data_IF_230594595703
#
_entry.id   IF_230594595703
#
_cell.length_a   1.000
_cell.length_b   1.000
_cell.length_c   1.000
_cell.angle_alpha   90.00
_cell.angle_beta   90.00
_cell.angle_gamma   90.00
#
_symmetry.space_group_name_H-M   'P 1'
#
loop_
_entity.id
_entity.type
_entity.pdbx_description
1 polymer ?
#
# COMPACT_ATOMS: atom_id res chain seq x y z
N UNK A 1 -16.62 6.62 -12.28
CA UNK A 1 -17.55 7.10 -11.27
C UNK A 1 -17.05 8.00 -10.48
N UNK A 2 -16.99 9.84 -10.37
CA UNK A 2 -16.24 10.49 -9.08
C UNK A 2 -16.40 10.34 -8.05
N UNK A 3 -15.90 10.76 -7.05
CA UNK A 3 -16.24 10.44 -5.45
C UNK A 3 -17.76 10.77 -5.24
N UNK A 4 -18.16 12.06 -5.64
CA UNK A 4 -19.59 12.70 -6.14
C UNK A 4 -20.64 12.27 -6.42
N UNK A 5 -20.45 10.96 -7.41
CA UNK A 5 -21.39 10.40 -7.84
C UNK A 5 -21.14 9.13 -6.95
N UNK A 6 -20.51 8.74 -6.40
CA UNK A 6 -20.56 7.64 -5.36
C UNK A 6 -21.36 7.46 -4.23
N UNK A 7 -21.00 9.12 -3.35
CA UNK A 7 -21.63 10.25 -2.44
C UNK A 7 -23.41 9.97 -2.74
N UNK A 8 -23.60 10.40 -3.83
CA UNK A 8 -25.21 10.84 -4.36
C UNK A 8 -25.79 9.37 -4.32
N UNK A 9 -25.22 8.31 -5.02
CA UNK A 9 -25.77 7.21 -5.47
C UNK A 9 -25.71 6.22 -3.48
N UNK A 10 -24.61 6.71 -2.80
CA UNK A 10 -25.39 5.57 -1.25
C UNK A 10 -26.20 6.92 -0.60
N UNK A 11 -25.89 7.50 -0.73
CA UNK A 11 -27.21 9.30 -0.23
C UNK A 11 -28.55 8.72 -0.19
N UNK A 12 -28.94 7.74 -1.88
CA UNK A 12 -29.88 7.47 -2.16
C UNK A 12 -30.66 5.97 -1.40
N UNK A 13 -29.62 5.74 -0.49
CA UNK A 13 -30.00 4.82 0.06
C UNK A 13 -30.52 5.04 1.54
N UNK A 14 -30.85 6.32 1.87
CA UNK A 14 -31.61 7.09 3.05
C UNK A 14 -30.49 7.46 3.87
N UNK A 15 -29.01 8.11 3.46
CA UNK A 15 -28.00 8.59 4.32
C UNK A 15 -28.01 9.91 3.75
N UNK A 16 -27.67 10.93 4.91
CA UNK A 16 -27.05 11.93 4.33
C UNK A 16 -25.95 11.90 3.81
N UNK A 17 -26.34 13.07 3.07
CA UNK A 17 -24.68 13.40 2.40
C UNK A 17 -23.17 13.07 3.11
N UNK A 18 -22.91 13.49 4.30
CA UNK A 18 -22.35 13.10 5.12
C UNK A 18 -21.93 12.45 5.96
N UNK A 19 -22.72 11.32 6.11
CA UNK A 19 -22.88 9.88 6.32
C UNK A 19 -22.49 9.43 4.91
N UNK A 20 -22.95 9.42 3.70
CA UNK A 20 -22.81 8.76 2.48
C UNK A 20 -21.36 8.71 2.19
N UNK A 21 -20.63 10.22 2.48
CA UNK A 21 -19.30 10.29 1.90
C UNK A 21 -18.04 9.54 3.07
N UNK A 22 -18.71 9.87 4.55
CA UNK A 22 -17.66 8.30 5.24
C UNK A 22 -18.15 7.21 4.74
N UNK A 23 -19.04 6.52 4.53
CA UNK A 23 -19.39 5.46 4.08
C UNK A 23 -18.79 4.89 3.05
N UNK A 24 -18.41 5.76 1.81
CA UNK A 24 -17.73 6.04 0.69
C UNK A 24 -16.26 5.86 1.21
N UNK A 25 -15.97 6.46 1.83
CA UNK A 25 -14.60 6.53 2.71
C UNK A 25 -14.33 4.92 3.13
N UNK A 26 -15.18 4.37 3.76
CA UNK A 26 -15.19 3.05 5.00
C UNK A 26 -14.94 1.93 3.52
N UNK A 27 -15.51 1.70 2.85
CA UNK A 27 -16.08 1.02 1.98
C UNK A 27 -15.24 0.94 0.45
N UNK A 28 -14.33 2.05 0.69
CA UNK A 28 -12.90 2.31 -0.78
C UNK A 28 -11.74 1.60 -0.18
N UNK A 29 -11.57 1.78 1.31
CA UNK A 29 -10.38 2.22 1.89
C UNK A 29 -10.44 1.18 3.05
N UNK A 30 -11.17 0.79 3.93
CA UNK A 30 -10.77 -0.21 4.92
C UNK A 30 -12.49 -1.41 4.92
N UNK A 31 -13.48 -1.48 4.63
CA UNK A 31 -14.37 -1.92 4.80
C UNK A 31 -15.10 -2.13 6.22
N UNK A 32 -13.99 -1.20 7.18
CA UNK A 32 -14.32 -1.96 8.86
C UNK A 32 -14.41 -0.59 9.15
N UNK A 33 -15.23 0.13 10.01
CA UNK A 33 -14.70 1.23 10.79
C UNK A 33 -15.44 1.08 12.54
N UNK A 34 -14.88 2.16 13.27
CA UNK A 34 -15.75 2.33 14.52
C UNK A 34 -16.33 3.75 14.89
N UNK A 35 -17.27 3.70 15.86
CA UNK A 35 -17.74 5.40 15.63
C UNK A 35 -17.23 6.16 15.96
N UNK A 36 -16.12 6.36 16.61
CA UNK A 36 -15.08 7.26 16.72
C UNK A 36 -14.91 8.25 15.14
N UNK A 37 -14.20 7.12 14.12
CA UNK A 37 -13.92 7.50 13.19
C UNK A 37 -15.11 8.03 12.28
N UNK A 38 -16.28 7.56 12.50
CA UNK A 38 -17.02 9.14 12.21
C UNK A 38 -17.11 10.15 12.60
N UNK A 39 -16.95 10.09 14.15
CA UNK A 39 -16.69 11.39 14.30
C UNK A 39 -16.13 12.59 14.23
N UNK A 40 -14.50 11.77 14.10
CA UNK A 40 -13.48 12.85 13.41
C UNK A 40 -13.77 12.61 11.98
N UNK A 41 -14.68 12.25 11.20
CA UNK A 41 -14.71 12.44 10.17
C UNK A 41 -16.09 14.00 9.61
N UNK A 42 -17.19 13.17 10.64
CA UNK A 42 -18.19 14.50 10.65
C UNK A 42 -17.70 15.81 11.28
N UNK A 43 -17.11 15.87 11.74
CA UNK A 43 -16.64 16.48 13.53
C UNK A 43 -17.58 16.85 13.77
N UNK A 44 -18.17 15.81 14.73
CA UNK A 44 -19.48 16.08 15.61
C UNK A 44 -18.50 15.01 16.99
N UNK A 45 -19.32 15.36 18.58
CA UNK A 45 -18.97 14.70 19.67
C UNK A 45 -19.97 13.30 19.44
N UNK A 46 -19.44 12.61 19.85
CA UNK A 46 -20.00 11.14 20.33
C UNK A 46 -21.63 11.21 21.05
N UNK A 47 -22.60 10.78 20.08
CA UNK A 47 -23.57 10.89 20.87
C UNK A 47 -25.07 10.25 20.47
N UNK A 48 -26.44 10.49 20.47
CA UNK A 48 -26.93 10.01 20.23
C UNK A 48 -27.35 9.79 18.53
N UNK A 49 -26.78 10.67 17.53
CA UNK A 49 -26.86 10.88 15.63
C UNK A 49 -25.71 10.03 15.79
N UNK A 50 -24.33 9.30 16.87
CA UNK A 50 -23.74 8.53 16.15
C UNK A 50 -24.29 7.07 16.34
N UNK A 51 -24.86 6.78 17.50
CA UNK A 51 -25.52 5.28 18.18
C UNK A 51 -26.20 5.22 16.84
N UNK A 52 -27.38 6.40 16.40
CA UNK A 52 -28.56 6.28 15.08
C UNK A 52 -28.37 5.77 13.73
N UNK A 53 -27.04 6.63 13.74
CA UNK A 53 -26.63 5.79 12.15
C UNK A 53 -25.94 4.78 12.31
N UNK A 54 -25.23 4.56 13.74
CA UNK A 54 -24.19 2.44 13.31
C UNK A 54 -25.70 1.43 13.56
N UNK A 55 -26.87 1.91 14.31
CA UNK A 55 -28.09 1.51 14.72
C UNK A 55 -28.64 1.24 13.09
N UNK A 56 -29.04 1.92 12.72
CA UNK A 56 -29.49 1.95 10.81
C UNK A 56 -28.67 1.40 10.17
N UNK A 57 -27.47 1.61 10.13
CA UNK A 57 -26.57 0.51 9.01
C UNK A 57 -26.65 -0.93 9.94
N UNK A 58 -27.12 -1.59 10.73
CA UNK A 58 -27.25 -2.63 11.65
C UNK A 58 -28.64 -3.05 11.36
N UNK A 59 -29.75 -2.07 11.43
CA UNK A 59 -31.21 -2.54 11.34
C UNK A 59 -31.07 -2.92 9.29
N UNK A 60 -30.53 -2.07 8.34
CA UNK A 60 -30.73 -2.26 7.46
C UNK A 60 -29.86 -3.36 6.65
N UNK A 61 -29.18 -3.71 7.65
CA UNK A 61 -28.26 -5.19 7.63
C UNK A 61 -26.85 -4.83 6.26
N UNK A 62 -26.49 -3.41 6.43
CA UNK A 62 -25.59 -2.61 5.67
C UNK A 62 -24.59 -3.32 6.30
N UNK A 63 -24.44 -3.60 8.00
CA UNK A 63 -23.11 -3.57 8.72
C UNK A 63 -23.12 -4.64 9.33
N UNK A 64 -22.29 -5.43 10.28
CA UNK A 64 -22.25 -6.52 10.90
C UNK A 64 -21.19 -6.05 12.03
N UNK A 65 -21.39 -5.83 13.31
CA UNK A 65 -20.74 -5.79 14.33
C UNK A 65 -20.09 -7.03 14.51
N UNK A 66 -18.64 -6.70 15.36
CA UNK A 66 -18.11 -7.99 15.51
C UNK A 66 -17.88 -8.15 17.48
N UNK A 67 -18.35 -9.16 17.40
CA UNK A 67 -18.39 -9.57 19.05
C UNK A 67 -16.87 -9.42 19.62
N UNK A 68 -17.29 -7.80 20.39
CA UNK A 68 -15.75 -8.01 20.84
C UNK A 68 -16.30 -7.92 22.54
N UNK A 69 -15.15 -8.61 23.04
CA UNK A 69 -15.28 -8.98 24.69
C UNK A 69 -15.17 -7.26 25.55
N UNK A 70 -14.92 -6.38 24.85
CA UNK A 70 -14.97 -5.05 25.87
C UNK A 70 -16.87 -4.60 25.54
N UNK A 71 -16.91 -4.10 26.26
CA UNK A 71 -18.03 -3.27 26.46
C UNK A 71 -18.61 -1.84 26.02
N UNK A 72 -18.72 -1.36 25.09
CA UNK A 72 -17.87 -0.10 24.09
C UNK A 72 -17.03 0.36 23.19
N UNK A 73 -16.61 -0.64 22.72
CA UNK A 73 -15.75 -0.22 21.10
C UNK A 73 -16.20 -1.42 20.41
N UNK A 74 -17.68 -0.60 19.75
CA UNK A 74 -17.87 -1.77 18.69
C UNK A 74 -17.40 -1.44 17.61
N UNK A 75 -16.64 -2.31 16.40
CA UNK A 75 -16.21 -2.82 15.61
C UNK A 75 -17.15 -2.98 14.37
N UNK A 76 -17.23 -2.00 13.56
CA UNK A 76 -18.73 -2.45 12.28
C UNK A 76 -17.95 -2.87 10.73
N UNK A 77 -18.09 -4.75 10.67
CA UNK A 77 -17.98 -4.58 9.17
C UNK A 77 -19.39 -4.09 8.36
N UNK A 78 -18.52 -3.36 7.00
CA UNK A 78 -19.27 -2.73 6.51
C UNK A 78 -19.40 -3.99 5.38
N UNK A 79 -20.52 -4.78 4.88
CA UNK A 79 -20.35 -5.80 4.16
C UNK A 79 -21.61 -5.80 2.90
N UNK A 80 -22.89 -4.53 3.15
CA UNK A 80 -23.89 -4.83 2.21
C UNK A 80 -23.77 -4.91 0.79
N UNK A 81 -23.82 -5.93 -0.11
CA UNK A 81 -23.71 -5.72 -1.53
C UNK A 81 -24.10 -4.47 -2.12
N UNK A 82 -25.47 -4.00 -1.67
CA UNK A 82 -26.25 -3.04 -2.27
C UNK A 82 -25.16 -1.11 -2.38
N UNK A 83 -24.43 -1.48 -0.90
CA UNK A 83 -23.67 -0.15 -0.87
C UNK A 83 -22.13 0.08 -1.63
N UNK A 84 -21.69 -1.34 -2.16
CA UNK A 84 -20.77 -1.63 -3.05
C UNK A 84 -20.98 -1.79 -4.22
N UNK A 85 -21.91 -2.05 -4.85
CA UNK A 85 -22.86 -1.90 -6.19
C UNK A 85 -22.85 -0.29 -6.22
N UNK A 86 -23.46 1.02 -5.31
CA UNK A 86 -23.50 1.92 -5.39
C UNK A 86 -22.45 2.92 -5.77
N UNK A 87 -21.28 1.95 -5.30
CA UNK A 87 -19.92 2.49 -5.15
C UNK A 87 -19.18 2.25 -6.54
N UNK A 88 -19.67 1.28 -7.08
CA UNK A 88 -19.49 1.00 -8.78
C UNK A 88 -18.40 -0.49 -8.08
N UNK A 89 -17.92 -0.98 -6.98
CA UNK A 89 -17.35 -1.79 -6.34
C UNK A 89 -17.96 -3.06 -5.93
N UNK A 90 -18.96 -3.71 -6.27
CA UNK A 90 -19.56 -4.94 -6.32
C UNK A 90 -19.29 -6.34 -5.48
N UNK A 91 -17.35 -6.14 -6.16
CA UNK A 91 -16.89 -7.28 -5.79
C UNK A 91 -15.57 -7.13 -4.88
N UNK A 92 -15.54 -5.55 -4.42
CA UNK A 92 -14.43 -5.17 -3.69
C UNK A 92 -14.21 -6.40 -2.58
N UNK A 93 -13.49 -6.69 -2.25
CA UNK A 93 -12.73 -7.99 -1.19
C UNK A 93 -13.22 -7.27 0.33
N UNK A 94 -12.97 -6.13 0.16
CA UNK A 94 -13.35 -5.45 1.64
C UNK A 94 -14.93 -6.02 2.63
N UNK A 95 -15.71 -6.40 1.37
CA UNK A 95 -17.54 -7.01 1.62
C UNK A 95 -17.00 -8.43 2.23
N UNK A 96 -16.01 -9.04 2.36
CA UNK A 96 -15.56 -10.10 3.03
C UNK A 96 -15.42 -9.90 4.52
N UNK A 97 -15.85 -10.67 5.23
CA UNK A 97 -14.97 -11.01 6.81
C UNK A 97 -13.82 -10.90 6.80
N UNK A 98 -13.16 -10.40 7.94
CA UNK A 98 -11.78 -10.35 7.69
C UNK A 98 -11.54 -10.90 9.16
N UNK A 99 -10.22 -11.31 9.74
CA UNK A 99 -9.87 -11.29 11.20
C UNK A 99 -9.67 -10.18 11.95
N UNK A 100 -9.90 -10.20 13.31
CA UNK A 100 -10.04 -9.03 13.49
C UNK A 100 -8.16 -8.21 13.94
N UNK A 101 -7.25 -8.83 13.72
CA UNK A 101 -5.96 -8.46 13.80
C UNK A 101 -6.41 -7.90 12.33
N UNK A 102 -6.74 -8.14 11.07
CA UNK A 102 -6.59 -7.37 9.88
C UNK A 102 -7.28 -6.45 9.90
N UNK A 103 -8.89 -6.49 10.59
CA UNK A 103 -9.76 -5.70 10.75
C UNK A 103 -9.14 -3.91 11.60
N UNK A 104 -8.66 -4.53 12.54
CA UNK A 104 -7.63 -3.38 13.11
C UNK A 104 -6.73 -3.12 12.12
N UNK A 105 -5.71 -3.20 11.76
CA UNK A 105 -4.48 -2.82 10.66
C UNK A 105 -5.74 -1.92 9.76
N UNK A 106 -6.59 -2.29 9.04
CA UNK A 106 -7.89 -1.59 7.89
C UNK A 106 -8.23 -0.20 8.91
N UNK A 107 -8.80 -0.35 10.39
CA UNK A 107 -8.85 0.78 11.30
C UNK A 107 -7.61 1.56 11.07
N UNK A 108 -5.71 1.09 11.31
CA UNK A 108 -5.36 2.17 11.59
C UNK A 108 -5.22 2.93 10.05
N UNK A 109 -5.19 1.84 9.62
CA UNK A 109 -5.20 2.58 7.76
C UNK A 109 -5.78 3.80 7.50
N UNK A 110 -7.92 3.73 8.25
CA UNK A 110 -8.73 4.42 8.01
C UNK A 110 -8.38 5.72 8.92
N UNK A 111 -8.07 5.65 9.93
CA UNK A 111 -7.70 6.77 10.87
C UNK A 111 -6.87 7.77 10.00
N UNK A 112 -5.44 7.09 9.54
CA UNK A 112 -4.89 7.71 8.34
C UNK A 112 -4.83 8.48 6.69
N UNK A 113 -6.18 7.97 6.86
CA UNK A 113 -6.90 8.67 5.19
C UNK A 113 -7.59 9.59 5.93
N UNK A 114 -8.17 9.22 7.23
CA UNK A 114 -9.33 10.54 7.52
C UNK A 114 -8.41 11.45 8.32
N UNK A 115 -7.33 11.46 8.81
CA UNK A 115 -6.31 12.84 9.36
C UNK A 115 -5.40 13.55 8.43
N UNK A 116 -5.50 12.89 6.83
CA UNK A 116 -5.08 14.10 5.60
C UNK A 116 -6.38 14.48 4.71
N UNK A 117 -7.25 15.67 5.20
CA UNK A 117 -8.37 15.81 4.25
C UNK A 117 -8.02 16.70 3.12
N UNK A 118 -6.79 17.24 2.82
CA UNK A 118 -6.12 17.71 1.87
C UNK A 118 -6.19 17.04 0.62
N UNK A 119 -5.79 15.89 0.62
CA UNK A 119 -5.77 15.05 -0.17
C UNK A 119 -6.55 14.13 -0.70
N UNK A 120 -6.67 14.01 -1.85
CA UNK A 120 -7.48 12.58 -2.90
C UNK A 120 -6.61 11.66 -2.63
N UNK A 121 -7.49 10.52 -2.21
CA UNK A 121 -6.88 9.15 -1.77
C UNK A 121 -7.47 7.88 -2.95
N UNK A 122 -6.43 7.84 -3.77
CA UNK A 122 -6.64 6.39 -4.47
C UNK A 122 -7.10 4.87 -3.73
N UNK A 123 -8.28 4.50 -3.48
CA UNK A 123 -8.01 3.06 -2.41
C UNK A 123 -8.55 1.76 -3.54
N UNK A 124 -8.65 2.09 -4.74
CA UNK A 124 -9.38 0.96 -5.46
C UNK A 124 -7.98 0.40 -6.28
N UNK A 125 -7.88 -0.38 -6.77
CA UNK A 125 -7.39 -1.10 -8.09
C UNK A 125 -7.31 -0.12 -9.26
N UNK A 126 -8.81 -0.32 -9.74
CA UNK A 126 -9.21 0.73 -10.65
C UNK A 126 -8.55 2.06 -10.67
N UNK A 127 -8.80 2.90 -9.85
CA UNK A 127 -8.66 4.04 -9.66
C UNK A 127 -6.88 4.33 -9.43
N UNK A 128 -6.12 3.51 -9.02
CA UNK A 128 -4.81 3.87 -9.27
C UNK A 128 -4.13 3.39 -10.82
N UNK A 129 -4.57 2.22 -11.31
CA UNK A 129 -4.36 2.11 -12.47
C UNK A 129 -4.57 3.39 -13.25
N UNK A 130 -6.20 3.85 -13.61
CA UNK A 130 -6.13 4.62 -14.50
C UNK A 130 -5.56 5.84 -14.01
N UNK A 131 -5.69 6.42 -13.08
CA UNK A 131 -4.93 7.59 -12.48
C UNK A 131 -3.48 7.46 -12.70
N UNK A 132 -2.65 6.45 -12.86
CA UNK A 132 -1.00 6.54 -12.79
C UNK A 132 -1.14 6.66 -14.85
N UNK A 133 -1.76 5.72 -15.32
CA UNK A 133 -1.47 5.65 -16.82
C UNK A 133 -2.05 7.42 -17.18
N UNK A 134 -2.73 7.86 -16.75
CA UNK A 134 -2.86 9.35 -16.88
C UNK A 134 -2.07 10.44 -17.05
N UNK A 135 -1.15 10.33 -15.66
CA UNK A 135 -0.52 11.10 -14.64
C UNK A 135 0.84 10.92 -15.02
N UNK A 136 1.47 9.83 -15.35
CA UNK A 136 2.99 9.37 -15.95
C UNK A 136 2.43 8.60 -17.52
N UNK A 137 4.28 8.71 -17.80
CA UNK A 137 4.17 7.88 -18.70
C UNK A 137 4.30 6.07 -18.85
N UNK A 138 4.30 5.90 -17.88
CA UNK A 138 4.44 4.25 -17.54
C UNK A 138 3.31 3.65 -18.20
N UNK A 139 3.68 2.44 -18.79
CA UNK A 139 2.98 0.98 -19.29
C UNK A 139 2.51 0.11 -18.44
N UNK A 140 1.33 -0.51 -18.37
CA UNK A 140 0.39 -0.96 -17.37
C UNK A 140 1.44 -1.99 -16.99
N UNK A 141 2.54 -2.89 -17.67
CA UNK A 141 3.54 -3.43 -16.63
C UNK A 141 4.52 -3.21 -15.89
N UNK A 142 4.36 -1.72 -15.62
CA UNK A 142 5.98 -1.17 -15.14
C UNK A 142 4.94 -0.30 -13.99
N UNK A 143 3.98 -0.36 -13.90
CA UNK A 143 2.63 -0.26 -12.72
C UNK A 143 3.22 -1.20 -11.63
N UNK A 144 3.37 -1.23 -9.85
CA UNK A 144 3.08 -1.83 -9.22
C UNK A 144 1.93 -3.38 -9.38
N UNK A 145 2.79 -4.03 -10.05
CA UNK A 145 1.53 -5.81 -9.83
C UNK A 145 2.40 -6.95 -9.49
N UNK A 146 1.60 -8.17 -9.51
CA UNK A 146 2.08 -9.24 -9.10
C UNK A 146 1.59 -10.17 -10.18
N UNK A 147 2.11 -11.25 -10.62
CA UNK A 147 1.68 -11.82 -12.09
C UNK A 147 1.31 -13.74 -10.79
N UNK A 148 0.24 -13.67 -11.69
CA UNK A 148 -0.93 -14.97 -11.08
C UNK A 148 -0.65 -16.19 -12.19
N UNK A 149 -0.65 -17.73 -12.49
CA UNK A 149 -1.09 -18.35 -13.49
C UNK A 149 0.27 -18.52 -14.34
N UNK A 150 0.25 -19.39 -15.26
CA UNK A 150 1.08 -19.32 -16.18
C UNK A 150 0.92 -18.78 -17.50
N UNK A 151 1.66 -18.56 -18.37
CA UNK A 151 1.35 -18.23 -19.72
C UNK A 151 0.84 -19.55 -20.03
N UNK A 152 -0.28 -18.85 -21.17
CA UNK A 152 -0.71 -17.56 -21.40
C UNK A 152 -1.77 -17.18 -20.53
N UNK A 153 -2.29 -17.86 -19.88
CA UNK A 153 -3.45 -17.73 -19.06
C UNK A 153 -3.03 -16.66 -17.65
N UNK A 154 -1.77 -16.41 -17.83
CA UNK A 154 -1.35 -15.32 -16.76
C UNK A 154 -2.43 -14.19 -16.65
N UNK A 155 -2.77 -14.02 -15.05
CA UNK A 155 -3.51 -12.84 -15.16
C UNK A 155 -2.48 -11.92 -14.11
N UNK A 156 -2.50 -10.39 -14.13
CA UNK A 156 -1.93 -9.37 -13.42
C UNK A 156 -3.08 -8.99 -12.27
N UNK A 157 -2.08 -8.84 -11.02
CA UNK A 157 -2.94 -7.87 -10.07
C UNK A 157 -2.09 -6.99 -9.84
N UNK A 158 -2.98 -5.50 -10.05
CA UNK A 158 -2.16 -3.92 -9.70
C UNK A 158 -2.29 -3.51 -8.43
N UNK A 159 -1.17 -3.16 -7.53
CA UNK A 159 -1.36 -2.66 -6.38
C UNK A 159 -1.59 -3.89 -5.54
N UNK A 160 -0.52 -4.90 -5.45
CA UNK A 160 -1.23 -5.75 -4.41
C UNK A 160 -1.26 -5.66 -3.11
N UNK A 161 -0.37 -4.63 -2.23
CA UNK A 161 -0.39 -4.73 -1.05
C UNK A 161 -1.06 -3.53 -0.80
N UNK A 162 -2.35 -3.19 -1.69
CA UNK A 162 -3.89 -2.48 -1.49
C UNK A 162 -3.91 -1.42 0.00
N UNK A 163 -2.92 -0.80 -0.14
CA UNK A 163 -2.48 1.01 0.62
C UNK A 163 -3.14 1.54 -0.13
N UNK A 164 -3.29 2.65 0.72
CA UNK A 164 -4.17 3.83 0.03
C UNK A 164 -3.13 4.80 -0.26
N UNK A 165 -3.31 5.50 -1.43
CA UNK A 165 -2.17 6.75 -1.98
C UNK A 165 -3.10 7.77 -2.27
N UNK A 166 -2.52 8.78 -1.65
CA UNK A 166 -2.74 10.25 -1.39
C UNK A 166 -1.90 10.99 -2.51
N UNK A 167 -2.83 12.05 -3.25
CA UNK A 167 -2.83 12.89 -3.96
C UNK A 167 -2.64 14.20 -3.88
N UNK A 168 -1.89 15.11 -3.54
CA UNK A 168 -1.98 16.31 -2.87
C UNK A 168 -2.86 17.24 -4.20
N UNK A 169 -3.35 18.38 -3.80
CA UNK A 169 -4.52 19.20 -4.63
C UNK A 169 -3.65 19.59 -5.88
N UNK A 170 -2.20 19.82 -5.73
CA UNK A 170 -1.31 19.94 -6.86
C UNK A 170 -1.28 19.03 -7.93
N UNK A 171 -1.45 17.91 -7.90
CA UNK A 171 -1.22 16.97 -8.33
C UNK A 171 0.43 16.55 -8.60
N UNK A 172 0.94 16.57 -8.00
CA UNK A 172 2.21 16.84 -8.03
C UNK A 172 3.34 15.54 -6.93
N UNK A 173 2.82 16.10 -6.10
CA UNK A 173 3.07 15.10 -4.24
C UNK A 173 1.97 13.69 -4.10
N UNK A 174 2.66 12.53 -3.90
CA UNK A 174 2.18 11.22 -4.12
C UNK A 174 2.27 11.04 -2.62
N UNK A 175 1.55 10.98 -1.59
CA UNK A 175 1.43 10.07 -0.61
C UNK A 175 1.30 8.54 -0.12
N UNK A 176 2.36 7.78 -0.38
CA UNK A 176 2.36 6.10 -0.16
C UNK A 176 2.32 5.95 1.72
N UNK A 177 0.62 5.29 1.97
CA UNK A 177 0.98 5.07 3.35
C UNK A 177 1.58 3.20 3.47
N UNK A 178 2.29 2.80 4.16
CA UNK A 178 2.87 1.67 4.65
C UNK A 178 2.58 1.54 5.97
N UNK A 179 1.84 0.30 6.18
CA UNK A 179 1.41 -0.10 7.63
C UNK A 179 2.15 -1.03 8.01
N UNK A 180 3.28 -0.76 8.91
CA UNK A 180 4.24 -1.80 9.87
C UNK A 180 3.49 -2.64 10.61
N UNK A 181 3.24 -3.46 10.18
CA UNK A 181 2.15 -4.94 10.89
C UNK A 181 3.25 -6.48 11.34
N UNK A 182 4.94 -5.96 11.15
CA UNK A 182 6.11 -7.30 11.42
C UNK A 182 7.16 -5.88 11.67
N UNK A 183 8.13 -6.76 12.55
CA UNK A 183 9.08 -6.30 13.27
C UNK A 183 10.47 -6.48 11.96
N UNK A 184 10.10 -7.38 11.01
CA UNK A 184 10.99 -7.75 10.02
C UNK A 184 10.67 -6.83 9.05
N UNK A 185 11.89 -6.11 8.05
CA UNK A 185 11.53 -5.64 7.23
C UNK A 185 10.96 -6.07 5.31
N UNK A 186 10.93 -7.38 5.65
CA UNK A 186 10.76 -8.11 4.31
C UNK A 186 9.76 -7.37 3.40
N UNK A 187 8.67 -7.51 3.84
CA UNK A 187 7.47 -7.02 3.16
C UNK A 187 7.96 -5.90 2.41
N UNK A 188 8.07 -4.86 3.32
CA UNK A 188 8.23 -3.61 2.86
C UNK A 188 9.68 -3.12 1.70
N UNK A 189 10.64 -4.47 1.99
CA UNK A 189 11.62 -4.07 1.32
C UNK A 189 11.08 -4.22 -0.81
N UNK A 190 9.87 -5.73 -0.15
CA UNK A 190 9.26 -6.14 -1.72
C UNK A 190 8.11 -4.63 -1.84
N UNK A 191 7.71 -4.46 -0.75
CA UNK A 191 7.07 -3.28 -1.40
C UNK A 191 7.51 -2.20 -2.12
N UNK A 192 8.95 -1.70 -1.70
CA UNK A 192 9.68 -0.45 -2.27
C UNK A 192 10.07 -1.03 -3.96
N UNK A 193 10.21 -2.30 -3.98
CA UNK A 193 11.04 -2.62 -5.08
C UNK A 193 9.93 -3.02 -6.20
N UNK A 194 8.51 -3.33 -6.03
CA UNK A 194 7.43 -3.05 -6.87
C UNK A 194 6.94 -1.83 -7.00
N UNK A 195 6.98 -0.97 -6.18
CA UNK A 195 7.13 0.53 -6.62
C UNK A 195 8.08 1.22 -7.46
N UNK A 196 9.03 0.82 -7.51
CA UNK A 196 10.48 1.85 -8.12
C UNK A 196 10.20 2.02 -9.23
N UNK A 197 9.39 1.90 -9.97
CA UNK A 197 9.21 2.34 -11.55
C UNK A 197 8.09 3.65 -11.41
N UNK A 198 6.81 3.49 -10.37
CA UNK A 198 6.42 3.99 -10.04
C UNK A 198 7.35 5.39 -9.46
N UNK A 199 7.91 5.29 -8.35
CA UNK A 199 8.50 6.30 -7.60
C UNK A 199 9.30 7.23 -8.67
N UNK A 200 9.85 6.03 -9.63
CA UNK A 200 10.93 6.92 -10.22
C UNK A 200 10.25 7.93 -12.03
N UNK A 201 9.06 7.48 -12.02
CA UNK A 201 8.17 8.35 -12.10
C UNK A 201 7.29 9.67 -12.18
N UNK A 202 7.21 9.59 -10.74
CA UNK A 202 6.74 10.54 -10.05
C UNK A 202 7.30 11.83 -9.90
N UNK A 203 6.65 13.01 -9.78
CA UNK A 203 7.30 14.22 -9.23
C UNK A 203 7.89 14.75 -8.15
N UNK A 204 7.10 14.25 -7.01
CA UNK A 204 7.04 14.30 -5.85
C UNK A 204 6.45 12.97 -4.67
N UNK A 205 7.41 12.32 -3.69
CA UNK A 205 6.30 11.71 -3.25
C UNK A 205 6.76 11.43 -1.95
N UNK A 206 6.11 11.01 -1.51
CA UNK A 206 6.35 9.77 0.14
C UNK A 206 6.13 8.83 0.57
N UNK A 207 6.87 8.28 0.75
CA UNK A 207 6.28 6.73 1.70
C UNK A 207 6.02 6.93 2.96
N UNK A 208 5.45 6.82 3.79
CA UNK A 208 4.61 7.07 5.12
C UNK A 208 4.43 5.63 6.01
N UNK A 209 5.68 4.99 6.92
CA UNK A 209 5.39 4.04 7.66
C UNK A 209 4.48 4.45 9.19
N UNK A 210 3.66 4.19 8.44
CA UNK A 210 2.63 4.05 9.77
C UNK A 210 2.63 3.06 10.81
N UNK A 211 3.15 3.09 12.16
CA UNK A 211 4.33 1.98 12.92
C UNK A 211 3.15 2.34 14.04
N UNK A 212 2.40 1.51 14.48
CA UNK A 212 1.91 0.88 15.61
C UNK A 212 3.10 0.77 16.66
N UNK A 213 2.34 1.82 18.09
CA UNK A 213 3.35 1.89 19.16
C UNK A 213 4.41 0.57 19.33
N UNK A 214 3.98 -0.91 19.64
CA UNK A 214 4.15 -2.03 20.23
C UNK A 214 5.48 -2.44 18.74
N UNK A 215 5.51 -1.66 17.95
CA UNK A 215 6.56 -1.60 16.78
C UNK A 215 7.33 -0.26 17.05
N UNK A 216 7.60 0.12 17.72
CA UNK A 216 8.35 1.77 17.87
C UNK A 216 9.51 1.02 17.56
N UNK A 217 10.14 0.10 18.16
CA UNK A 217 11.23 0.12 18.80
C UNK A 217 12.08 -0.89 17.28
N UNK A 218 11.65 -1.36 16.43
CA UNK A 218 11.50 -2.05 14.94
C UNK A 218 11.89 -0.99 13.95
N UNK A 219 11.41 0.74 14.59
CA UNK A 219 11.30 1.62 13.56
C UNK A 219 13.02 1.64 12.72
N UNK A 220 14.09 1.39 13.48
CA UNK A 220 15.44 1.83 12.48
C UNK A 220 15.83 0.77 11.82
N UNK A 221 15.30 -0.19 11.93
CA UNK A 221 15.47 -1.68 10.51
C UNK A 221 14.63 -1.05 9.60
N UNK A 222 13.77 -0.48 9.44
CA UNK A 222 12.32 0.18 8.38
C UNK A 222 13.47 0.86 7.75
N UNK A 223 13.93 2.34 8.74
CA UNK A 223 14.60 3.11 7.48
C UNK A 223 16.20 2.56 7.13
N UNK A 224 16.58 1.81 8.09
CA UNK A 224 18.23 0.96 7.28
C UNK A 224 18.05 0.22 6.13
N UNK A 225 16.72 -0.42 6.21
CA UNK A 225 16.20 -1.18 4.64
C UNK A 225 15.77 -0.15 3.85
N UNK A 226 14.99 1.21 4.31
CA UNK A 226 14.89 1.74 2.71
C UNK A 226 15.86 2.46 2.69
N UNK A 227 16.73 2.86 3.31
CA UNK A 227 18.27 3.20 2.89
C UNK A 227 18.69 2.53 2.04
N UNK A 228 19.08 1.22 2.61
CA UNK A 228 19.76 -0.17 1.74
C UNK A 228 19.70 -0.25 0.40
N UNK A 229 18.06 -0.33 0.28
CA UNK A 229 17.60 -0.78 -1.40
C UNK A 229 17.56 0.72 -1.80
N UNK A 230 17.25 2.14 -1.95
CA UNK A 230 17.18 3.64 -2.36
C UNK A 230 18.22 4.09 -2.46
N UNK A 231 19.12 4.22 -1.35
CA UNK A 231 20.20 5.51 -1.28
C UNK A 231 21.72 4.41 -1.17
N UNK A 232 21.69 3.31 -0.53
CA UNK A 232 23.30 2.47 -0.44
C UNK A 232 23.75 2.18 -1.83
N UNK A 233 24.86 2.86 -1.90
CA UNK A 233 25.64 2.68 -3.11
C UNK A 233 26.22 1.37 -3.32
N UNK A 234 26.37 0.64 -4.57
CA UNK A 234 26.90 -0.40 -5.29
C UNK A 234 28.24 -0.25 -4.68
N UNK A 235 28.79 -1.34 -4.09
CA UNK A 235 30.11 -1.95 -3.61
C UNK A 235 31.18 -2.18 -5.56
N UNK A 236 31.99 -1.55 -5.85
CA UNK A 236 32.87 -1.07 -6.80
C UNK A 236 33.50 -3.06 -7.17
N UNK A 237 33.68 -3.72 -6.13
CA UNK A 237 34.37 -4.89 -6.15
C UNK A 237 33.35 -6.01 -6.64
N UNK A 238 31.58 -5.22 -6.89
CA UNK A 238 30.98 -6.27 -6.74
C UNK A 238 30.14 -6.00 -8.33
N UNK A 239 30.59 -4.66 -9.28
CA UNK A 239 29.97 -4.28 -10.46
C UNK A 239 30.17 -4.94 -11.42
N UNK A 240 31.75 -5.75 -11.54
CA UNK A 240 31.93 -6.65 -12.81
C UNK A 240 30.89 -7.69 -12.62
N UNK A 241 31.46 -8.63 -10.97
CA UNK A 241 30.40 -9.91 -11.15
C UNK A 241 29.22 -9.59 -11.07
N UNK A 242 28.38 -8.42 -10.44
CA UNK A 242 26.97 -8.49 -10.98
C UNK A 242 26.47 -8.27 -12.69
N UNK A 243 27.15 -7.31 -13.49
CA UNK A 243 26.82 -7.03 -14.73
C UNK A 243 26.94 -8.66 -15.40
N UNK A 244 28.44 -9.36 -15.25
CA UNK A 244 28.67 -10.67 -15.59
C UNK A 244 27.52 -11.46 -15.68
N UNK A 245 27.04 -11.95 -14.02
CA UNK A 245 25.92 -12.57 -13.28
C UNK A 245 24.57 -11.55 -14.27
N UNK A 246 24.32 -10.78 -14.52
CA UNK A 246 22.85 -9.82 -15.45
C UNK A 246 23.22 -10.61 -16.99
N UNK A 247 24.06 -10.70 -17.18
CA UNK A 247 24.36 -11.02 -19.33
C UNK A 247 23.85 -12.73 -18.68
N UNK A 248 24.45 -13.30 -17.79
CA UNK A 248 24.04 -14.56 -17.83
C UNK A 248 22.54 -15.25 -17.54
N UNK A 249 22.30 -14.48 -16.57
CA UNK A 249 20.29 -14.19 -16.49
C UNK A 249 19.93 -14.34 -17.98
N UNK A 250 20.50 -13.51 -18.48
CA UNK A 250 19.86 -13.28 -19.45
C UNK A 250 19.54 -14.15 -20.96
N UNK A 251 20.95 -15.23 -21.03
CA UNK A 251 21.15 -15.92 -21.46
C UNK A 251 20.52 -16.91 -21.18
N UNK A 252 20.34 -17.35 -19.68
CA UNK A 252 19.32 -18.65 -19.04
C UNK A 252 18.14 -18.11 -19.57
N UNK A 253 17.53 -17.08 -19.29
CA UNK A 253 15.87 -16.43 -19.64
C UNK A 253 15.85 -16.81 -21.22
N UNK A 254 16.82 -17.06 -22.17
CA UNK A 254 16.91 -17.17 -23.38
C UNK A 254 17.32 -18.67 -24.01
N UNK A 255 16.79 -19.70 -22.78
CA UNK A 255 17.01 -20.82 -23.30
C UNK A 255 18.63 -21.40 -23.16
N UNK A 256 19.70 -20.84 -22.93
CA UNK A 256 20.88 -21.14 -23.16
C UNK A 256 21.61 -21.47 -21.79
N UNK A 257 22.69 -22.27 -21.75
CA UNK A 257 22.99 -23.17 -19.80
C UNK A 257 24.29 -21.31 -19.44
N UNK A 258 24.08 -21.17 -18.28
CA UNK A 258 25.33 -20.76 -17.98
C UNK A 258 26.46 -21.18 -18.15
N UNK A 259 27.66 -20.33 -19.20
CA UNK A 259 28.84 -20.39 -18.88
C UNK A 259 29.87 -20.80 -17.66
N UNK A 260 29.54 -20.93 -16.47
CA UNK A 260 29.59 -20.91 -15.52
C UNK A 260 29.06 -21.54 -14.08
N UNK A 261 28.37 -22.62 -14.73
CA UNK A 261 27.41 -22.87 -13.38
C UNK A 261 27.72 -22.83 -11.88
N UNK A 262 28.96 -23.29 -11.68
CA UNK A 262 29.44 -23.04 -10.39
C UNK A 262 29.41 -21.67 -9.60
N UNK A 263 30.07 -20.64 -10.53
CA UNK A 263 30.02 -19.00 -10.34
C UNK A 263 28.61 -18.61 -10.40
N UNK A 264 27.86 -19.16 -11.35
CA UNK A 264 25.85 -18.31 -11.75
C UNK A 264 25.53 -18.66 -10.59
N UNK A 265 25.86 -19.90 -9.60
CA UNK A 265 24.49 -20.28 -8.80
C UNK A 265 25.34 -19.17 -7.18
N UNK A 266 27.01 -19.05 -6.92
CA UNK A 266 27.52 -18.33 -6.09
C UNK A 266 26.92 -16.60 -6.15
N UNK A 267 27.37 -16.44 -7.23
CA UNK A 267 26.40 -14.97 -8.08
C UNK A 267 24.91 -14.71 -7.64
N UNK A 268 24.02 -15.90 -7.76
CA UNK A 268 22.77 -15.54 -7.42
C UNK A 268 22.66 -15.61 -6.25
N UNK A 269 23.32 -16.70 -5.48
CA UNK A 269 23.33 -16.42 -3.86
C UNK A 269 23.60 -15.38 -3.34
N UNK A 270 24.77 -14.23 -3.27
CA UNK A 270 24.89 -13.33 -3.44
C UNK A 270 24.22 -11.97 -3.73
N UNK A 271 23.66 -12.37 -5.13
CA UNK A 271 22.58 -11.16 -5.45
C UNK A 271 21.18 -11.39 -5.43
N UNK A 272 20.50 -12.20 -4.21
CA UNK A 272 19.29 -13.08 -4.37
C UNK A 272 18.43 -11.60 -3.87
N UNK A 273 19.02 -10.44 -3.24
CA UNK A 273 18.32 -9.60 -2.56
C UNK A 273 17.17 -8.70 -3.49
N UNK A 274 15.69 -8.39 -3.00
CA UNK A 274 15.00 -7.60 -4.10
C UNK A 274 15.59 -6.38 -4.89
N UNK A 275 16.60 -5.92 -4.20
CA UNK A 275 17.41 -4.70 -4.66
C UNK A 275 17.97 -5.42 -6.51
N UNK A 276 18.69 -6.48 -6.73
CA UNK A 276 19.40 -6.51 -7.56
C UNK A 276 18.22 -7.12 -8.56
N UNK A 277 17.39 -7.99 -7.92
CA UNK A 277 16.14 -8.17 -8.93
C UNK A 277 15.77 -6.60 -9.67
N UNK A 278 15.51 -5.87 -8.99
CA UNK A 278 15.03 -4.38 -9.43
C UNK A 278 16.08 -3.61 -10.40
N UNK A 279 17.42 -4.11 -10.23
CA UNK A 279 18.22 -3.28 -10.75
C UNK A 279 18.74 -4.17 -12.61
N UNK A 280 18.15 -5.75 -12.20
CA UNK A 280 18.41 -6.24 -13.17
C UNK A 280 17.32 -6.28 -14.35
N UNK A 281 16.10 -5.57 -13.80
CA UNK A 281 15.06 -4.95 -14.59
C UNK A 281 15.58 -3.79 -15.28
N UNK A 282 16.12 -2.90 -15.19
CA UNK A 282 16.67 -1.41 -15.13
C UNK A 282 17.65 -1.66 -16.61
N UNK A 283 18.20 -2.38 -15.82
CA UNK A 283 19.54 -3.28 -16.72
C UNK A 283 19.00 -3.48 -18.15
N UNK A 284 18.18 -4.02 -18.35
CA UNK A 284 17.87 -4.67 -19.15
C UNK A 284 17.35 -3.47 -19.99
N UNK A 285 17.21 -2.47 -20.00
CA UNK A 285 16.80 -1.62 -20.41
C UNK A 285 17.62 -0.11 -20.61
N UNK A 286 18.43 0.00 -20.08
CA UNK A 286 19.86 1.26 -19.76
C UNK A 286 20.98 0.29 -20.22
N UNK A 287 21.30 -1.08 -19.83
CA UNK A 287 22.86 -1.54 -20.25
C UNK A 287 23.67 -1.05 -19.21
N UNK A 288 25.01 -1.53 -19.07
CA UNK A 288 26.09 -1.41 -17.95
C UNK A 288 26.15 -0.48 -17.45
N UNK A 289 25.64 0.50 -18.19
CA UNK A 289 25.93 2.53 -17.84
C UNK A 289 25.24 2.39 -16.05
N UNK A 290 24.03 1.82 -15.93
CA UNK A 290 23.35 1.83 -14.75
C UNK A 290 24.31 1.09 -13.96
N UNK A 291 25.00 0.59 -13.96
CA UNK A 291 26.17 -0.24 -12.77
C UNK A 291 27.26 0.64 -12.24
N UNK A 292 27.70 1.86 -12.95
CA UNK A 292 28.88 2.16 -12.56
C UNK A 292 28.66 3.54 -11.98
N UNK A 293 27.27 3.63 -11.48
CA UNK A 293 27.03 4.77 -10.34
C UNK A 293 27.19 4.71 -8.80
N UNK A 294 28.23 5.86 -7.93
CA UNK A 294 28.42 5.35 -6.63
C UNK A 294 27.01 5.49 -5.93
N UNK A 295 26.05 5.94 -6.33
CA UNK A 295 24.76 5.89 -5.35
C UNK A 295 24.11 4.55 -6.15
N UNK A 296 22.97 3.93 -5.36
CA UNK A 296 21.89 3.14 -6.08
C UNK A 296 21.24 3.75 -7.30
N UNK A 297 21.32 3.01 -8.19
CA UNK A 297 21.15 3.61 -9.57
C UNK A 297 19.32 3.43 -9.55
N UNK A 298 18.91 3.27 -8.70
CA UNK A 298 17.63 2.64 -8.61
C UNK A 298 16.60 3.99 -8.51
N UNK A 299 16.38 4.94 -7.19
CA UNK A 299 15.61 6.54 -7.44
C UNK A 299 16.99 7.37 -7.01
N UNK A 300 18.13 7.34 -7.68
CA UNK A 300 19.34 8.30 -7.51
C UNK A 300 18.57 9.96 -7.84
N UNK A 301 18.09 9.90 -9.06
CA UNK A 301 17.81 11.05 -9.52
C UNK A 301 16.67 11.76 -8.35
N UNK A 302 16.11 10.87 -7.46
CA UNK A 302 15.02 11.18 -7.13
C UNK A 302 15.42 12.24 -5.05
N UNK A 303 16.10 11.13 -5.44
CA UNK A 303 17.20 10.97 -3.57
C UNK A 303 18.02 12.62 -3.81
N UNK A 304 18.30 12.52 -4.97
CA UNK A 304 19.95 13.73 -5.34
C UNK A 304 18.93 15.46 -5.16
N UNK A 305 17.73 15.13 -5.91
CA UNK A 305 16.79 16.17 -5.81
C UNK A 305 15.64 16.27 -4.76
N UNK A 306 16.01 15.43 -3.21
CA UNK A 306 14.70 15.80 -2.02
C UNK A 306 13.70 15.35 -2.93
N UNK A 307 13.23 14.58 -4.26
CA UNK A 307 11.34 14.66 -4.64
C UNK A 307 11.57 13.20 -4.14
N UNK A 308 11.85 12.66 -3.04
CA UNK A 308 11.56 11.01 -2.73
C UNK A 308 11.83 10.91 -0.95
N UNK A 309 11.10 10.98 -0.17
CA UNK A 309 10.98 10.75 1.28
C UNK A 309 10.93 9.55 1.80
N UNK A 310 11.11 9.07 2.72
CA UNK A 310 10.75 7.98 3.45
C UNK A 310 10.51 8.33 4.75
N UNK A 311 9.16 8.47 5.76
CA UNK A 311 8.77 9.11 6.75
C UNK A 311 8.17 8.42 7.53
N UNK A 312 8.36 8.27 9.45
CA UNK A 312 7.76 7.54 10.32
C UNK A 312 6.75 8.52 11.12
N UNK A 313 5.72 7.63 11.02
CA UNK A 313 4.75 8.20 11.96
C UNK A 313 4.24 7.36 12.97
N UNK A 314 4.43 7.40 14.20
CA UNK A 314 3.71 6.27 15.45
C UNK A 314 2.48 7.00 15.44
N UNK A 315 1.85 5.34 15.57
CA UNK A 315 0.20 5.62 15.28
C UNK A 315 -0.02 5.87 17.01
N UNK A 316 -0.92 7.19 17.41
CA UNK A 316 -1.47 6.79 18.57
C UNK A 316 -2.53 6.14 19.04
N UNK A 317 -2.70 5.10 18.38
CA UNK A 317 -3.83 4.56 18.59
C UNK A 317 -3.61 2.97 18.09
N UNK A 318 -3.04 2.20 18.76
CA UNK A 318 -3.37 0.98 18.23
C UNK A 318 -3.71 0.02 18.39
N UNK A 319 -5.49 0.31 18.84
CA UNK A 319 -6.39 -0.29 19.21
C UNK A 319 -6.37 -2.07 20.15
N UNK A 320 -5.61 -1.73 20.81
CA UNK A 320 -5.17 -3.05 21.70
C UNK A 320 -6.42 -3.46 22.77
N UNK A 321 -7.53 -3.03 22.76
CA UNK A 321 -8.65 -2.91 23.49
C UNK A 321 -9.68 -3.83 22.36
N UNK A 322 -9.82 -3.93 21.18
CA UNK A 322 -10.07 -5.08 20.52
C UNK A 322 -9.93 -5.71 20.52
N UNK A 323 -8.77 -6.42 20.35
CA UNK A 323 -7.99 -7.59 20.78
C UNK A 323 -7.68 -8.38 21.84
N UNK A 324 -8.27 -9.32 22.16
CA UNK A 324 -7.98 -10.26 23.34
C UNK A 324 -6.77 -10.77 23.09
N UNK A 325 -5.69 -10.61 22.08
CA UNK A 325 -4.19 -11.29 21.80
C UNK A 325 -3.31 -10.33 22.34
N UNK A 326 -3.40 -8.92 22.59
CA UNK A 326 -2.35 -8.21 23.24
C UNK A 326 -2.64 -8.36 24.80
N UNK A 327 -2.84 -9.14 25.73
CA UNK A 327 -2.79 -9.47 26.75
C UNK A 327 -2.04 -10.31 27.33
N UNK A 328 -0.95 -10.96 26.72
CA UNK A 328 -0.32 -12.00 26.91
C UNK A 328 0.98 -11.32 26.94
N UNK A 329 1.68 -10.41 26.86
CA UNK A 329 3.74 -10.52 26.55
C UNK A 329 3.63 -9.87 28.00
#
# INVERSE_FOLDING_TARGET
MTRADQIRAVAKLGFTERQAGFLVTVLVHAGVCVGRQYCVYARIVRGQKVHDFFSALVAKKFATPYTSAHRGARLYHIQGKTLYSAVGEPDNRNRRPATLARAIERLMLLDAVLAERSLRWLGTEREKVGYFQTSTTLRPNELPHLGFGVPPEQTFRYFPDKLPIGVAPDGRTHLFLYLVNRRAPVDFRAFLHRHVELLRALPTWEVRLLTPQHLAEDVPAFEAAARQELAAPLRLDAVDELSWFFKQQLNVEAGSAADDCTRFRRAHRRFHAPRYRTLYRLWKKEGDRLLHGTVSPVLEDALARERGRVTTEILARGYHHLSSLVGSA
#
